data_IF_921828208573
#
_entry.id   IF_921828208573
#
_cell.length_a   1.000
_cell.length_b   1.000
_cell.length_c   1.000
_cell.angle_alpha   90.00
_cell.angle_beta   90.00
_cell.angle_gamma   90.00
#
_symmetry.space_group_name_H-M   'P 1'
#
loop_
_entity.id
_entity.type
_entity.pdbx_description
1 polymer ?
#
# COMPACT_ATOMS: atom_id res chain seq x y z
N UNK A 1 -8.06 5.65 -5.02
CA UNK A 1 -8.04 4.48 -5.78
C UNK A 1 -8.53 4.85 -7.43
N UNK A 2 -7.87 4.24 -8.24
CA UNK A 2 -8.77 4.84 -9.72
C UNK A 2 -8.72 2.85 -10.22
N UNK A 3 -9.92 3.01 -10.97
CA UNK A 3 -9.68 1.80 -12.30
C UNK A 3 -9.11 1.48 -12.87
N UNK A 4 -8.15 0.79 -13.04
CA UNK A 4 -6.94 -0.25 -14.09
C UNK A 4 -7.52 0.71 -15.52
N UNK A 5 -8.70 0.78 -15.93
CA UNK A 5 -8.87 1.51 -17.55
C UNK A 5 -8.87 2.77 -17.36
N UNK A 6 -8.69 3.75 -15.95
CA UNK A 6 -8.39 4.72 -15.78
C UNK A 6 -7.14 5.20 -15.37
N UNK A 7 -6.16 4.55 -15.67
CA UNK A 7 -4.55 4.64 -15.54
C UNK A 7 -4.01 5.26 -16.45
N UNK A 8 -3.78 6.80 -16.79
CA UNK A 8 -3.00 7.53 -17.62
C UNK A 8 -1.73 6.86 -17.57
N UNK A 9 -0.86 5.95 -17.21
CA UNK A 9 -0.14 5.33 -17.20
C UNK A 9 0.13 4.54 -18.45
N UNK A 10 1.38 4.83 -19.39
CA UNK A 10 1.26 4.05 -20.21
C UNK A 10 2.16 2.20 -20.59
N UNK A 11 2.32 2.53 -19.80
CA UNK A 11 1.92 0.46 -19.24
C UNK A 11 1.95 0.10 -18.13
N UNK A 12 2.16 -1.08 -17.90
CA UNK A 12 2.44 -2.24 -16.38
C UNK A 12 3.22 -1.77 -15.72
N UNK A 13 3.60 -1.39 -14.63
CA UNK A 13 4.63 -1.32 -13.72
C UNK A 13 4.46 -2.60 -12.43
N UNK A 14 5.56 -3.35 -12.69
CA UNK A 14 5.47 -4.15 -11.38
C UNK A 14 5.56 -3.67 -10.14
N UNK A 15 4.67 -4.24 -9.22
CA UNK A 15 4.82 -3.67 -7.78
C UNK A 15 6.19 -4.69 -7.51
N UNK A 16 6.91 -5.18 -7.96
CA UNK A 16 7.56 -6.02 -6.59
C UNK A 16 9.13 -5.28 -7.13
N UNK A 17 9.51 -5.20 -8.32
CA UNK A 17 10.96 -4.47 -8.82
C UNK A 17 10.56 -3.20 -9.71
N UNK A 18 9.34 -2.57 -9.82
CA UNK A 18 9.08 -1.40 -10.66
C UNK A 18 9.61 -1.53 -12.37
N UNK A 19 9.82 -2.88 -12.35
CA UNK A 19 10.33 -2.76 -14.55
C UNK A 19 8.59 -2.70 -14.89
N UNK A 20 9.06 -2.78 -16.19
CA UNK A 20 7.81 -2.38 -17.14
C UNK A 20 7.39 -3.82 -17.53
N UNK A 21 6.73 -4.44 -16.59
CA UNK A 21 5.79 -5.20 -16.82
C UNK A 21 4.64 -5.68 -15.81
N UNK A 22 4.01 -6.53 -16.17
CA UNK A 22 2.98 -6.95 -14.93
C UNK A 22 3.31 -7.79 -13.78
N UNK A 23 3.17 -8.04 -12.30
CA UNK A 23 3.20 -8.18 -11.56
C UNK A 23 3.41 -9.75 -11.25
N UNK A 24 2.72 -10.37 -11.95
CA UNK A 24 2.03 -11.72 -12.11
C UNK A 24 3.20 -12.39 -13.39
N UNK A 25 3.79 -11.56 -13.69
CA UNK A 25 5.01 -12.10 -14.90
C UNK A 25 6.52 -12.08 -14.41
N UNK A 26 6.67 -11.06 -13.29
CA UNK A 26 7.58 -10.88 -12.47
C UNK A 26 8.61 -11.89 -12.13
N UNK A 27 9.74 -11.77 -12.20
CA UNK A 27 10.99 -12.91 -12.07
C UNK A 27 11.83 -12.56 -11.13
N UNK A 28 11.77 -11.18 -10.31
CA UNK A 28 12.41 -10.75 -9.80
C UNK A 28 12.66 -11.61 -8.49
N UNK A 29 14.03 -11.85 -8.13
CA UNK A 29 14.40 -12.18 -6.61
C UNK A 29 13.97 -11.46 -5.52
N UNK A 30 14.59 -11.72 -4.37
CA UNK A 30 14.67 -10.65 -3.12
C UNK A 30 15.38 -9.76 -3.15
N UNK A 31 16.41 -9.91 -4.01
CA UNK A 31 17.65 -8.79 -3.98
C UNK A 31 17.26 -7.71 -5.07
N UNK A 32 16.33 -8.28 -6.21
CA UNK A 32 15.74 -7.19 -7.10
C UNK A 32 14.76 -6.48 -6.89
N UNK A 33 14.40 -6.02 -5.65
CA UNK A 33 13.13 -5.84 -4.79
C UNK A 33 13.24 -4.20 -4.73
N UNK A 34 12.63 -3.58 -5.70
CA UNK A 34 11.94 -1.55 -5.80
C UNK A 34 10.97 -1.80 -5.73
N UNK A 35 10.80 -1.07 -5.02
CA UNK A 35 9.20 0.39 -4.60
C UNK A 35 9.51 0.98 -5.54
N UNK A 36 7.84 1.02 -6.06
CA UNK A 36 7.68 1.74 -7.32
C UNK A 36 6.96 3.10 -6.71
N UNK A 37 6.57 3.24 -5.10
CA UNK A 37 5.91 4.12 -4.18
C UNK A 37 7.40 5.01 -3.66
N UNK A 38 8.26 4.72 -3.74
CA UNK A 38 9.21 5.32 -3.00
C UNK A 38 10.77 5.44 -3.51
N UNK A 39 10.68 4.46 -4.61
CA UNK A 39 11.63 4.39 -5.15
C UNK A 39 13.33 3.74 -4.82
N UNK A 40 12.65 2.89 -3.23
CA UNK A 40 14.23 2.31 -2.90
C UNK A 40 14.08 0.53 -2.80
N UNK A 41 15.31 0.25 -3.14
CA UNK A 41 15.64 -0.78 -3.46
C UNK A 41 15.55 -1.58 -1.79
N UNK A 42 15.75 -3.18 -2.03
CA UNK A 42 15.10 -3.67 -0.84
C UNK A 42 13.65 -4.25 -0.21
N UNK A 43 12.85 -3.56 -0.92
CA UNK A 43 11.16 -4.06 -1.13
C UNK A 43 10.50 -3.72 -2.04
N UNK A 44 9.14 -4.30 -1.95
CA UNK A 44 7.88 -4.10 -2.69
C UNK A 44 7.12 -3.43 -2.49
N UNK A 45 6.25 -2.61 -3.35
CA UNK A 45 5.64 -1.72 -2.88
C UNK A 45 4.41 -2.34 -2.24
N UNK A 46 4.17 -3.15 -1.73
CA UNK A 46 2.94 -3.73 -0.89
C UNK A 46 3.60 -4.39 -0.01
N UNK A 47 5.15 -3.56 0.76
CA UNK A 47 5.55 -3.90 1.71
C UNK A 47 5.29 -2.60 3.02
N UNK A 48 4.81 -3.29 3.94
CA UNK A 48 4.36 -2.40 5.02
C UNK A 48 5.46 -1.33 5.78
N UNK A 49 6.17 -1.62 5.59
CA UNK A 49 7.79 -1.01 5.83
C UNK A 49 8.12 0.02 5.07
N UNK A 50 7.35 -0.03 3.84
CA UNK A 50 7.75 1.55 2.98
C UNK A 50 7.53 2.36 3.41
N UNK A 51 8.22 3.53 3.83
CA UNK A 51 8.75 4.75 4.43
C UNK A 51 7.34 5.87 3.97
N UNK A 52 6.69 5.95 2.67
CA UNK A 52 6.29 6.53 2.22
C UNK A 52 4.19 5.86 2.84
N UNK A 53 4.26 4.96 2.93
CA UNK A 53 3.51 4.01 3.26
C UNK A 53 2.65 4.08 4.61
N UNK A 54 4.51 4.12 5.34
CA UNK A 54 3.84 4.86 6.87
C UNK A 54 3.78 6.10 7.13
N UNK A 55 4.10 6.79 6.55
CA UNK A 55 3.75 8.56 6.02
C UNK A 55 2.17 8.83 5.65
N UNK A 56 1.85 8.13 4.46
CA UNK A 56 0.46 8.44 4.67
C UNK A 56 -0.56 7.67 4.83
N UNK A 57 -0.22 6.59 6.09
CA UNK A 57 -1.21 5.78 7.31
C UNK A 57 -1.19 6.87 8.23
N UNK A 58 -0.13 7.65 8.81
CA UNK A 58 0.04 8.37 9.81
C UNK A 58 -0.59 9.72 9.71
N UNK A 59 -0.58 10.28 8.35
CA UNK A 59 -1.58 11.24 7.44
C UNK A 59 -3.00 10.64 7.51
N UNK A 60 -3.59 10.02 7.22
CA UNK A 60 -4.85 9.04 7.36
C UNK A 60 -5.65 9.05 8.57
N UNK A 61 -4.96 8.74 9.64
CA UNK A 61 -4.71 8.51 10.66
C UNK A 61 -5.04 9.95 11.64
N UNK A 62 -4.19 10.57 11.26
CA UNK A 62 -4.31 12.23 12.07
C UNK A 62 -5.48 12.93 11.42
N UNK A 63 -6.17 12.46 9.86
CA UNK A 63 -7.53 13.36 9.71
C UNK A 63 -8.24 12.79 10.49
N UNK A 64 -8.29 11.40 10.31
CA UNK A 64 -9.75 10.64 11.11
C UNK A 64 -10.17 10.65 12.43
N UNK A 65 -11.01 11.57 13.09
CA UNK A 65 -11.18 11.93 14.26
C UNK A 65 -11.63 10.56 15.43
N UNK A 66 -12.11 9.77 14.63
CA UNK A 66 -13.01 8.71 14.82
C UNK A 66 -11.54 7.50 15.68
N UNK A 67 -10.38 7.34 14.60
CA UNK A 67 -9.42 6.86 14.85
C UNK A 67 -8.48 7.06 16.18
N UNK A 68 -8.67 7.94 17.45
CA UNK A 68 -8.37 7.80 18.41
C UNK A 68 -9.24 7.19 19.47
N UNK A 69 -10.64 6.46 19.09
CA UNK A 69 -11.90 6.29 19.56
C UNK A 69 -11.27 4.08 19.58
N UNK A 70 -10.95 3.31 20.52
CA UNK A 70 -11.13 1.73 20.40
C UNK A 70 -12.42 1.47 20.52
N UNK A 71 -13.00 0.90 19.60
CA UNK A 71 -14.62 0.22 19.81
C UNK A 71 -13.86 -1.13 20.66
N UNK A 72 -14.92 -1.30 21.54
CA UNK A 72 -14.74 -2.26 23.09
C UNK A 72 -16.32 -2.88 22.45
N UNK A 73 -16.34 -3.71 22.09
CA UNK A 73 -17.24 -4.92 21.72
C UNK A 73 -17.97 -5.30 23.31
N UNK A 74 -19.03 -4.65 23.74
CA UNK A 74 -19.45 -5.28 24.96
C UNK A 74 -20.87 -5.97 24.87
N UNK A 75 -21.22 -6.78 25.36
CA UNK A 75 -22.08 -7.55 25.49
C UNK A 75 -23.69 -7.43 25.60
N UNK A 76 -23.28 -5.74 25.77
CA UNK A 76 -24.87 -5.36 25.93
C UNK A 76 -25.32 -5.08 24.46
N UNK A 77 -26.75 -5.78 24.27
CA UNK A 77 -27.72 -5.64 23.51
C UNK A 77 -28.26 -4.24 22.80
N UNK A 78 -27.67 -3.40 23.64
CA UNK A 78 -28.22 -1.83 23.45
C UNK A 78 -26.97 -1.08 22.58
N UNK A 79 -25.99 -1.74 22.43
CA UNK A 79 -24.64 -0.98 21.96
C UNK A 79 -24.12 -0.93 20.21
N UNK A 80 -25.30 -2.11 19.48
CA UNK A 80 -25.39 -2.08 18.12
C UNK A 80 -26.23 -2.35 17.50
#
# INVERSE_FOLDING_TARGET
>A
GHFAKECKNDGDICARCAGPHRTSTCSAGPDALKCVTCDRVGHAASDWNCPSFTQRMASLRARKAGTKYKYFVTEDPETW
#
